data_IF_012799938396
#
_entry.id   IF_012799938396
#
_cell.length_a   1.000
_cell.length_b   1.000
_cell.length_c   1.000
_cell.angle_alpha   90.00
_cell.angle_beta   90.00
_cell.angle_gamma   90.00
#
_symmetry.space_group_name_H-M   'P 1'
#
loop_
_entity.id
_entity.type
_entity.pdbx_description
1 polymer ?
#
# COMPACT_ATOMS: atom_id res chain seq x y z
N UNK A 1 -5.17 25.66 -8.76
CA UNK A 1 -4.06 25.50 -8.39
C UNK A 1 -3.30 24.59 -8.53
N UNK A 2 -2.01 24.20 -9.95
CA UNK A 2 -1.50 23.57 -9.80
C UNK A 2 -0.31 23.13 -9.15
N UNK A 3 -0.12 22.01 -8.42
CA UNK A 3 1.17 21.84 -8.14
C UNK A 3 1.98 20.48 -8.71
N UNK A 4 3.12 20.72 -9.29
CA UNK A 4 3.65 19.16 -9.36
C UNK A 4 4.31 18.81 -8.11
N UNK A 5 3.28 17.06 -8.01
CA UNK A 5 3.92 16.53 -6.56
C UNK A 5 5.25 16.30 -6.58
N UNK A 6 5.50 15.69 -7.94
CA UNK A 6 7.03 15.01 -8.30
C UNK A 6 7.81 16.01 -8.95
N UNK A 7 9.19 15.56 -9.06
CA UNK A 7 10.10 16.47 -9.66
C UNK A 7 10.37 15.98 -11.22
N UNK A 8 10.24 14.32 -11.63
CA UNK A 8 9.80 14.24 -12.81
C UNK A 8 8.80 14.83 -13.67
N UNK A 9 7.55 15.09 -13.30
CA UNK A 9 6.47 16.17 -13.52
C UNK A 9 7.26 18.17 -13.78
N UNK A 10 7.44 18.13 -12.86
CA UNK A 10 7.99 19.38 -13.48
C UNK A 10 9.84 19.52 -14.29
N UNK A 11 10.41 18.87 -14.27
CA UNK A 11 11.48 18.21 -15.31
C UNK A 11 10.24 18.10 -16.83
N UNK A 12 9.32 17.19 -16.65
CA UNK A 12 8.89 17.04 -18.17
C UNK A 12 8.07 18.83 -18.66
N UNK A 13 7.19 19.33 -17.74
CA UNK A 13 7.45 20.59 -18.22
C UNK A 13 8.32 21.60 -18.57
N UNK A 14 8.89 21.44 -17.52
CA UNK A 14 10.13 22.29 -18.50
C UNK A 14 10.97 21.86 -19.36
N UNK A 15 10.87 20.32 -20.15
CA UNK A 15 11.21 19.93 -21.48
C UNK A 15 10.46 20.20 -22.35
N UNK A 16 8.71 20.43 -22.14
CA UNK A 16 8.03 21.04 -22.94
C UNK A 16 7.76 22.21 -23.01
N UNK A 17 8.40 23.21 -22.56
CA UNK A 17 8.17 24.59 -22.49
C UNK A 17 9.78 25.20 -23.24
N UNK A 18 10.46 24.62 -23.72
CA UNK A 18 12.21 24.48 -23.55
C UNK A 18 11.69 24.61 -25.42
N UNK A 19 12.43 25.92 -26.19
CA UNK A 19 12.27 25.92 -27.59
C UNK A 19 14.16 25.20 -27.71
N UNK A 20 14.25 25.08 -28.94
CA UNK A 20 15.40 24.63 -29.63
C UNK A 20 16.85 25.25 -29.23
N UNK A 21 17.80 24.96 -28.33
CA UNK A 21 19.02 25.42 -27.45
C UNK A 21 18.18 26.27 -26.40
N UNK A 22 17.37 26.33 -26.03
CA UNK A 22 17.22 27.00 -24.96
C UNK A 22 16.93 26.48 -23.72
N UNK A 23 16.86 26.91 -22.69
CA UNK A 23 16.80 26.16 -21.13
C UNK A 23 14.92 26.32 -21.03
N UNK A 24 13.65 26.03 -20.50
CA UNK A 24 12.90 25.73 -20.76
C UNK A 24 12.80 26.28 -19.22
N UNK A 25 11.81 27.64 -18.84
CA UNK A 25 11.57 28.04 -17.12
C UNK A 25 10.58 27.27 -16.90
N UNK A 26 10.27 27.63 -15.60
CA UNK A 26 9.36 26.62 -14.39
C UNK A 26 9.12 27.73 -12.97
N UNK A 27 7.78 28.06 -12.98
CA UNK A 27 7.30 28.68 -12.14
C UNK A 27 5.89 28.25 -11.36
N UNK A 28 5.72 28.11 -10.12
CA UNK A 28 4.68 27.61 -9.06
C UNK A 28 4.02 28.27 -8.54
N UNK A 29 2.47 28.15 -8.60
CA UNK A 29 1.66 29.01 -7.80
C UNK A 29 0.71 28.04 -6.96
N UNK A 30 1.31 28.26 -5.94
CA UNK A 30 0.95 27.38 -4.94
C UNK A 30 -0.30 28.20 -4.12
N UNK A 31 -1.16 27.15 -3.41
CA UNK A 31 -2.39 27.28 -2.67
C UNK A 31 -1.68 26.99 -1.46
N UNK A 32 -1.96 27.76 -0.36
CA UNK A 32 -1.68 27.01 1.01
C UNK A 32 -2.13 25.77 1.71
N UNK A 33 -3.75 25.55 1.39
CA UNK A 33 -4.80 24.48 1.13
C UNK A 33 -3.87 23.49 0.78
N UNK A 34 -2.72 23.14 -0.44
CA UNK A 34 -2.49 22.21 -1.30
C UNK A 34 -1.47 21.91 -0.49
N UNK A 35 -0.62 22.55 0.09
CA UNK A 35 0.70 22.56 0.97
C UNK A 35 0.43 21.45 2.54
N UNK A 36 -0.74 21.69 2.84
CA UNK A 36 -0.91 20.65 4.19
C UNK A 36 -0.61 19.17 3.50
N UNK A 37 -0.99 18.78 2.54
CA UNK A 37 -0.94 17.35 2.56
C UNK A 37 0.68 16.83 2.76
N UNK A 38 1.60 17.56 2.50
CA UNK A 38 3.09 17.65 2.62
C UNK A 38 3.47 17.91 4.25
N UNK A 39 2.54 18.33 5.04
CA UNK A 39 3.29 18.81 6.76
C UNK A 39 3.47 19.66 6.35
N UNK A 40 3.16 21.04 5.08
CA UNK A 40 3.86 22.38 5.38
C UNK A 40 2.86 23.08 5.95
N UNK A 41 3.33 23.98 6.99
CA UNK A 41 2.00 24.57 8.03
C UNK A 41 2.20 25.79 7.46
N UNK A 42 1.17 26.71 8.23
CA UNK A 42 1.42 28.67 7.51
C UNK A 42 2.41 29.11 8.09
N UNK A 43 2.75 28.71 9.46
CA UNK A 43 4.69 29.13 10.24
C UNK A 43 5.39 29.10 8.99
N UNK A 44 5.40 27.94 8.69
CA UNK A 44 6.71 27.11 7.49
C UNK A 44 6.64 27.86 6.32
N UNK A 45 5.47 28.19 5.66
CA UNK A 45 5.32 29.33 4.57
C UNK A 45 6.28 30.59 5.02
N UNK A 46 5.68 31.16 5.77
CA UNK A 46 6.36 32.44 6.80
C UNK A 46 7.34 32.75 6.70
N UNK A 47 8.26 32.02 7.30
CA UNK A 47 9.72 31.76 7.93
C UNK A 47 10.28 31.54 6.24
N UNK A 48 9.92 30.49 5.24
CA UNK A 48 10.78 30.29 4.11
C UNK A 48 10.41 31.66 3.34
N UNK A 49 9.07 32.42 2.93
CA UNK A 49 8.79 33.40 2.48
C UNK A 49 10.29 34.33 3.02
N UNK A 50 10.12 35.10 4.47
CA UNK A 50 11.17 35.85 4.66
C UNK A 50 12.61 35.49 4.46
N UNK A 51 12.72 33.83 4.16
CA UNK A 51 14.00 33.50 3.76
C UNK A 51 14.34 33.33 2.49
N UNK A 52 13.32 33.58 1.70
CA UNK A 52 13.53 33.62 -0.23
C UNK A 52 13.40 31.98 -0.32
N UNK A 53 13.12 31.04 0.76
CA UNK A 53 13.36 29.42 0.41
C UNK A 53 12.66 28.48 0.10
N UNK A 54 11.45 29.36 0.24
CA UNK A 54 10.36 28.54 -0.18
C UNK A 54 10.45 27.61 -1.13
N UNK A 55 10.62 27.67 -2.12
CA UNK A 55 10.81 26.62 -3.12
C UNK A 55 11.86 25.39 -2.56
N UNK A 56 12.83 25.53 -2.17
CA UNK A 56 13.51 24.56 -1.35
C UNK A 56 12.88 23.77 -0.63
N UNK A 57 12.05 25.10 0.73
CA UNK A 57 11.67 24.11 1.42
C UNK A 57 10.69 22.93 0.94
N UNK A 58 9.44 23.48 0.08
CA UNK A 58 8.49 23.08 -0.43
C UNK A 58 9.24 21.42 -0.69
N UNK A 59 10.37 21.32 -1.77
CA UNK A 59 10.67 20.32 -2.24
C UNK A 59 11.04 19.32 -1.36
N UNK A 60 12.15 19.68 -0.63
CA UNK A 60 12.34 18.99 0.44
C UNK A 60 11.33 18.10 1.25
N UNK A 61 10.03 18.95 1.66
CA UNK A 61 8.95 17.96 2.28
C UNK A 61 8.48 17.19 1.13
N UNK A 62 8.19 17.66 -0.13
CA UNK A 62 7.58 16.56 -1.19
C UNK A 62 8.50 15.45 -0.91
N UNK A 63 9.55 15.28 -1.06
CA UNK A 63 10.70 14.62 -1.29
C UNK A 63 10.58 13.00 0.00
N UNK A 64 10.53 13.98 1.40
CA UNK A 64 10.55 12.87 2.37
C UNK A 64 9.35 12.56 2.64
N UNK A 65 7.61 13.59 2.09
CA UNK A 65 6.29 12.24 1.69
C UNK A 65 6.67 11.28 1.31
N UNK A 66 7.02 11.22 -0.02
CA UNK A 66 7.31 10.18 -1.35
C UNK A 66 8.06 9.18 -0.50
N UNK A 67 9.43 9.73 0.42
CA UNK A 67 10.39 8.47 0.16
C UNK A 67 9.17 8.10 1.51
N UNK A 68 8.58 8.00 2.29
CA UNK A 68 7.73 7.84 3.43
C UNK A 68 6.63 6.83 2.67
N UNK A 69 6.21 7.25 1.41
CA UNK A 69 4.83 6.56 0.73
C UNK A 69 5.89 5.30 0.35
N UNK A 70 6.84 5.59 -0.71
CA UNK A 70 7.98 4.64 -1.34
C UNK A 70 8.20 3.24 -0.47
N UNK A 71 8.81 3.72 1.00
CA UNK A 71 9.03 2.93 1.90
C UNK A 71 7.89 1.83 2.53
N UNK A 72 6.96 1.84 2.28
CA UNK A 72 6.19 1.25 2.48
C UNK A 72 5.76 0.19 1.20
N UNK A 73 5.60 1.28 0.27
CA UNK A 73 5.07 0.39 -1.31
C UNK A 73 6.22 -0.63 -1.45
N UNK A 74 7.64 -0.13 -1.27
CA UNK A 74 8.86 -1.04 -1.44
C UNK A 74 8.30 -3.07 -0.93
N UNK A 75 7.69 -2.77 0.46
CA UNK A 75 7.66 -3.87 1.11
C UNK A 75 6.74 -4.68 0.73
N UNK A 76 5.44 -3.87 -0.24
CA UNK A 76 4.89 -4.61 -1.22
C UNK A 76 5.24 -5.24 -2.12
N UNK A 77 6.25 -4.57 -2.90
CA UNK A 77 6.90 -4.79 -4.10
C UNK A 77 7.72 -6.09 -3.95
N UNK A 78 8.39 -6.61 -2.94
CA UNK A 78 8.77 -7.11 -1.93
C UNK A 78 7.88 -8.77 -1.71
N UNK A 79 6.47 -8.12 -1.45
CA UNK A 79 5.56 -9.55 -0.99
C UNK A 79 5.19 -9.79 -2.54
N UNK A 80 5.16 -8.99 -3.06
CA UNK A 80 4.64 -9.56 -4.47
C UNK A 80 5.64 -10.28 -5.27
N UNK A 81 6.53 -9.92 -5.34
CA UNK A 81 7.76 -10.71 -5.64
C UNK A 81 7.59 -12.13 -5.39
N UNK A 82 7.31 -12.02 -4.33
CA UNK A 82 7.59 -13.73 -3.15
C UNK A 82 6.59 -14.21 -4.07
N UNK A 83 5.59 -14.00 -3.59
CA UNK A 83 4.13 -14.16 -3.82
C UNK A 83 3.98 -15.25 -5.89
N UNK A 84 4.58 -14.15 -6.89
CA UNK A 84 5.02 -14.67 -8.06
C UNK A 84 5.99 -15.16 -8.56
N UNK A 85 6.89 -15.64 -7.51
CA UNK A 85 7.88 -16.80 -7.69
C UNK A 85 7.26 -17.74 -7.14
N UNK A 86 6.36 -17.69 -6.04
CA UNK A 86 5.67 -19.16 -5.34
C UNK A 86 4.49 -19.32 -6.65
N UNK A 87 4.06 -18.57 -7.48
CA UNK A 87 3.05 -19.17 -8.87
C UNK A 87 3.95 -19.41 -9.35
N UNK A 88 5.21 -19.17 -10.11
CA UNK A 88 5.86 -19.57 -11.12
C UNK A 88 6.24 -20.91 -11.17
N UNK A 89 6.84 -21.67 -9.37
CA UNK A 89 7.01 -22.39 -8.88
C UNK A 89 5.70 -23.74 -9.29
N UNK A 90 4.75 -22.99 -9.00
CA UNK A 90 3.08 -23.81 -8.43
C UNK A 90 2.95 -24.43 -10.38
N UNK A 91 3.04 -23.10 -10.96
CA UNK A 91 2.94 -23.12 -12.57
C UNK A 91 3.52 -24.80 -13.59
N UNK A 92 4.95 -24.07 -13.03
CA UNK A 92 6.06 -25.37 -13.11
C UNK A 92 5.96 -27.17 -13.09
N UNK A 93 5.80 -27.15 -11.43
CA UNK A 93 5.04 -27.84 -10.70
C UNK A 93 3.91 -29.01 -11.74
N UNK A 94 2.87 -28.19 -11.86
CA UNK A 94 2.15 -28.11 -13.01
C UNK A 94 2.26 -28.38 -13.87
N UNK A 95 2.87 -28.32 -14.81
CA UNK A 95 3.65 -28.41 -16.03
C UNK A 95 4.57 -30.01 -16.27
N UNK A 96 5.53 -30.27 -15.51
CA UNK A 96 5.99 -31.29 -14.85
C UNK A 96 4.95 -32.73 -14.27
N UNK A 97 3.85 -32.54 -14.07
CA UNK A 97 2.92 -33.20 -13.93
C UNK A 97 3.33 -33.82 -12.54
N UNK A 98 3.99 -32.75 -11.70
CA UNK A 98 4.22 -33.52 -10.33
C UNK A 98 2.96 -33.11 -9.46
N UNK A 99 2.23 -34.37 -9.57
CA UNK A 99 0.68 -33.88 -8.55
C UNK A 99 1.07 -33.37 -6.78
N UNK A 100 1.99 -34.24 -6.44
CA UNK A 100 2.17 -34.40 -4.77
C UNK A 100 2.88 -33.01 -4.42
N UNK A 101 3.80 -32.66 -4.86
CA UNK A 101 4.11 -30.69 -4.68
C UNK A 101 2.93 -29.91 -5.31
N UNK A 102 2.34 -30.10 -6.30
CA UNK A 102 0.60 -29.46 -6.45
C UNK A 102 0.15 -29.70 -5.40
N UNK A 103 -0.26 -30.84 -4.84
CA UNK A 103 -1.21 -31.05 -3.77
C UNK A 103 -0.68 -30.51 -2.40
N UNK A 104 0.78 -30.70 -1.95
CA UNK A 104 0.67 -29.98 -0.90
C UNK A 104 1.13 -28.66 -0.88
N UNK A 105 1.36 -27.99 -1.92
CA UNK A 105 1.22 -25.94 -1.92
C UNK A 105 -0.04 -25.98 -2.22
N UNK A 106 -0.65 -26.47 -2.70
CA UNK A 106 -2.58 -26.34 -2.66
C UNK A 106 -3.05 -26.40 -0.97
N UNK A 107 -2.89 -27.34 -0.45
CA UNK A 107 -3.31 -27.91 0.97
C UNK A 107 -2.45 -26.72 1.66
N UNK A 108 -1.42 -26.31 1.69
CA UNK A 108 -0.54 -25.19 2.35
C UNK A 108 -1.34 -23.61 2.38
N UNK A 109 -1.64 -23.33 1.19
CA UNK A 109 -2.57 -22.36 0.56
C UNK A 109 -3.90 -22.08 1.27
N UNK A 110 -4.40 -23.70 0.50
CA UNK A 110 -5.85 -23.66 1.33
C UNK A 110 -6.17 -23.96 2.44
N UNK A 111 -5.17 -24.13 3.41
CA UNK A 111 -5.47 -24.14 5.39
C UNK A 111 -6.66 -23.07 5.16
N UNK A 112 -7.38 -23.64 5.96
CA UNK A 112 -8.52 -22.63 6.97
C UNK A 112 -8.84 -23.37 8.10
N UNK A 113 -9.84 -22.85 8.33
CA UNK A 113 -10.37 -22.92 9.95
C UNK A 113 -10.19 -24.54 10.42
N UNK A 114 -9.84 -25.44 11.09
CA UNK A 114 -9.65 -26.46 11.53
C UNK A 114 -10.94 -26.73 12.69
N UNK A 115 -12.22 -26.92 12.30
CA UNK A 115 -13.14 -27.15 13.40
C UNK A 115 -14.35 -26.27 13.55
N UNK A 116 -15.32 -26.88 14.30
CA UNK A 116 -16.55 -25.90 14.28
C UNK A 116 -16.37 -24.57 15.27
N UNK A 117 -16.72 -23.29 14.81
CA UNK A 117 -16.15 -22.34 15.60
C UNK A 117 -16.72 -21.95 17.04
N UNK A 118 -15.91 -21.31 17.56
CA UNK A 118 -16.30 -20.68 19.35
C UNK A 118 -16.26 -18.64 18.75
N UNK A 119 -15.57 -18.26 17.66
CA UNK A 119 -15.83 -16.52 17.22
C UNK A 119 -15.37 -16.89 15.56
N UNK A 120 -16.77 -15.64 15.53
CA UNK A 120 -17.16 -15.35 13.66
C UNK A 120 -16.85 -13.78 13.76
N UNK A 121 -15.78 -12.96 13.24
CA UNK A 121 -15.84 -12.05 13.11
C UNK A 121 -16.17 -11.28 11.82
N UNK A 122 -17.02 -10.23 11.58
CA UNK A 122 -17.61 -9.49 10.55
C UNK A 122 -17.37 -8.43 9.90
N UNK A 123 -16.16 -7.90 9.46
CA UNK A 123 -15.70 -6.32 9.13
C UNK A 123 -16.02 -5.81 8.11
N UNK A 124 -17.59 -4.88 8.00
CA UNK A 124 -18.17 -4.20 7.25
C UNK A 124 -17.25 -3.04 6.88
N UNK A 125 -16.81 -2.99 5.53
CA UNK A 125 -15.85 -1.65 5.61
C UNK A 125 -16.41 -0.69 4.18
N UNK A 126 -16.93 0.19 4.30
CA UNK A 126 -17.15 1.15 2.99
C UNK A 126 -15.68 1.29 2.56
N UNK A 127 -15.84 0.98 0.95
CA UNK A 127 -14.66 1.40 0.13
C UNK A 127 -15.09 2.17 -1.07
N UNK A 128 -14.80 3.37 -0.60
CA UNK A 128 -15.15 4.93 -1.37
C UNK A 128 -13.66 4.59 -2.09
N UNK A 129 -13.68 4.96 -3.34
CA UNK A 129 -12.12 4.86 -4.17
C UNK A 129 -11.24 6.01 -3.67
N UNK A 130 -11.49 6.82 -2.39
CA UNK A 130 -10.81 8.04 -1.92
C UNK A 130 -9.83 6.64 -0.80
N UNK A 131 -10.25 5.61 -0.26
CA UNK A 131 -9.73 5.02 0.77
C UNK A 131 -9.15 3.64 0.53
N UNK A 132 -8.37 3.97 -1.25
CA UNK A 132 -7.57 2.74 -1.60
C UNK A 132 -6.08 2.73 -0.79
N UNK A 133 -5.57 4.24 -0.30
CA UNK A 133 -4.78 3.65 0.41
C UNK A 133 -4.82 3.07 1.59
N UNK A 134 -6.14 3.71 2.54
CA UNK A 134 -6.00 2.92 4.58
C UNK A 134 -6.58 1.35 4.09
N UNK A 135 -7.33 1.01 2.86
CA UNK A 135 -7.50 -0.29 2.87
C UNK A 135 -6.22 -1.19 2.86
N UNK A 136 -5.32 -0.98 2.57
CA UNK A 136 -4.14 -2.04 1.85
C UNK A 136 -3.45 -1.58 3.14
N UNK A 137 -3.41 -0.57 4.28
CA UNK A 137 -2.79 -0.69 5.37
C UNK A 137 -3.62 -1.42 6.48
N UNK A 138 -4.70 -1.51 6.29
CA UNK A 138 -5.95 -2.47 7.08
C UNK A 138 -5.35 -3.70 6.68
N UNK A 139 -5.60 -4.27 5.52
CA UNK A 139 -4.75 -5.53 4.99
C UNK A 139 -3.88 -5.76 6.19
N UNK A 140 -2.73 -4.98 5.85
CA UNK A 140 -1.46 -5.14 6.27
C UNK A 140 -1.86 -5.38 7.77
N UNK A 141 -2.15 -5.02 8.85
CA UNK A 141 -2.30 -4.72 10.27
C UNK A 141 -3.08 -5.98 10.43
N UNK A 142 -3.95 -6.10 10.22
CA UNK A 142 -4.47 -7.36 9.88
C UNK A 142 -4.07 -8.75 9.85
N UNK A 143 -3.23 -8.75 8.94
CA UNK A 143 -2.11 -9.52 8.47
C UNK A 143 -0.93 -10.22 9.83
N UNK A 144 -0.75 -8.68 9.61
CA UNK A 144 0.10 -9.14 10.94
C UNK A 144 -0.33 -9.09 12.63
N UNK A 145 -1.39 -8.63 12.74
CA UNK A 145 -2.39 -9.34 14.13
C UNK A 145 -2.55 -11.10 13.92
N UNK A 146 -3.20 -11.62 12.72
CA UNK A 146 -3.24 -12.74 12.34
C UNK A 146 -1.45 -13.87 12.30
N UNK A 147 -0.78 -13.19 12.32
CA UNK A 147 0.66 -14.28 12.43
C UNK A 147 1.21 -13.81 13.72
N UNK A 148 0.60 -12.69 14.51
CA UNK A 148 1.29 -13.09 16.01
C UNK A 148 0.16 -13.45 17.01
N UNK A 149 -0.89 -13.57 16.46
CA UNK A 149 -1.94 -14.55 17.19
C UNK A 149 -2.00 -15.60 17.33
N UNK A 150 -1.65 -15.93 15.84
CA UNK A 150 -0.90 -17.73 15.32
C UNK A 150 -0.01 -17.71 16.39
N UNK A 151 1.26 -17.27 16.60
CA UNK A 151 2.55 -17.37 17.74
C UNK A 151 2.32 -17.53 18.94
N UNK A 152 1.20 -16.65 19.52
CA UNK A 152 0.89 -16.63 20.47
C UNK A 152 -0.10 -18.05 20.94
N UNK A 153 -0.98 -18.42 19.90
CA UNK A 153 -2.05 -19.53 20.24
C UNK A 153 -1.08 -20.59 20.20
N UNK A 154 0.05 -21.08 19.53
CA UNK A 154 0.89 -21.96 19.34
C UNK A 154 1.77 -21.69 20.89
N UNK A 155 2.04 -20.68 20.91
CA UNK A 155 2.68 -20.65 22.62
C UNK A 155 1.86 -21.40 23.57
N UNK A 156 0.55 -21.37 23.68
CA UNK A 156 -0.48 -21.28 24.18
C UNK A 156 -0.91 -23.07 24.40
N UNK A 157 -0.66 -23.44 23.28
CA UNK A 157 -0.74 -25.25 22.73
C UNK A 157 -2.17 -25.42 22.16
N UNK A 158 -2.69 -24.01 22.17
CA UNK A 158 -3.74 -23.95 21.27
C UNK A 158 -3.55 -24.00 19.03
N UNK A 159 -4.53 -24.48 18.78
CA UNK A 159 -4.58 -24.71 17.37
C UNK A 159 -4.66 -23.48 16.54
N UNK A 160 -3.72 -23.03 16.22
CA UNK A 160 -3.32 -21.50 15.71
C UNK A 160 -4.48 -20.99 14.62
N UNK A 161 -5.23 -21.99 14.33
CA UNK A 161 -6.79 -21.79 13.11
C UNK A 161 -8.07 -21.64 13.79
N UNK A 162 -7.72 -21.41 14.98
CA UNK A 162 -8.86 -20.97 16.03
C UNK A 162 -10.18 -20.38 15.92
N UNK A 163 -9.65 -19.19 14.85
CA UNK A 163 -10.75 -18.19 14.86
C UNK A 163 -10.67 -17.80 13.48
N UNK A 164 -11.93 -16.88 13.08
CA UNK A 164 -11.89 -16.59 11.49
C UNK A 164 -12.20 -14.94 11.07
N UNK A 165 -11.83 -14.30 10.66
CA UNK A 165 -12.09 -13.00 10.40
C UNK A 165 -12.60 -12.69 8.83
N UNK A 166 -13.90 -12.28 8.60
CA UNK A 166 -14.50 -12.12 7.28
C UNK A 166 -14.45 -10.58 6.94
N UNK A 167 -13.48 -10.16 5.51
CA UNK A 167 -13.63 -8.59 5.39
C UNK A 167 -14.91 -8.21 4.48
N UNK A 168 -15.95 -7.66 4.42
CA UNK A 168 -16.84 -7.38 3.29
C UNK A 168 -16.50 -5.65 3.36
N UNK A 169 -16.04 -5.75 2.07
CA UNK A 169 -16.09 -4.65 1.24
C UNK A 169 -17.08 -4.04 0.22
N UNK A 170 -17.85 -3.15 0.77
CA UNK A 170 -18.81 -2.64 -0.13
C UNK A 170 -18.08 -1.30 -0.91
N UNK A 171 -18.27 -1.65 -2.29
CA UNK A 171 -17.60 -0.77 -3.19
C UNK A 171 -19.30 -0.33 -3.59
N UNK A 172 -19.68 0.86 -4.34
CA UNK A 172 -20.64 1.39 -4.84
C UNK A 172 -21.50 0.69 -5.57
N UNK A 173 -20.79 -0.42 -6.22
CA UNK A 173 -21.99 -0.88 -7.28
C UNK A 173 -21.03 -2.62 -7.34
N UNK A 174 -20.57 -2.82 -6.21
CA UNK A 174 -20.25 -4.72 -5.88
C UNK A 174 -19.94 -5.33 -4.25
N UNK A 175 -20.28 -6.40 -4.23
CA UNK A 175 -20.01 -6.39 -2.78
C UNK A 175 -19.16 -7.95 -3.22
N UNK A 176 -17.47 -7.25 -2.16
CA UNK A 176 -16.56 -8.51 -2.50
C UNK A 176 -16.22 -8.60 -1.44
N UNK A 177 -16.26 -10.45 -0.86
CA UNK A 177 -15.62 -10.83 0.18
C UNK A 177 -14.18 -11.37 -0.12
N UNK A 178 -13.37 -10.33 0.85
CA UNK A 178 -11.79 -10.21 0.83
C UNK A 178 -11.71 -11.33 2.01
N UNK A 179 -11.76 -12.47 1.71
CA UNK A 179 -11.48 -13.32 2.89
C UNK A 179 -9.94 -13.68 3.09
N UNK A 180 -9.27 -12.53 4.15
CA UNK A 180 -7.81 -13.20 4.29
C UNK A 180 -8.07 -14.34 4.99
N UNK A 181 -7.53 -15.39 4.28
CA UNK A 181 -7.67 -17.23 5.05
C UNK A 181 -5.90 -17.46 5.09
N UNK A 182 -5.86 -17.70 6.54
CA UNK A 182 -4.89 -18.53 7.09
C UNK A 182 -5.23 -19.82 7.17
#
# INVERSE_FOLDING_TARGET
>A
TFLSEELSEELQIKGRTARQGSYGSYSLVLCDKSLEKFLITKADIDNARSAGNLYLLSRAKRCEFFKSQYAESKKYVGHAAKEHKLGEELIAAIKKNDVDTVKRKLCERNKGAQKKKTSRTIVLMDATGSMSHLLQKAKNTVSTMFERIATILKEKGEPPNSFEMQFVVKFASAVFSLGIKT
#
